data_IF_733661757670
#
_entry.id   IF_733661757670
#
_cell.length_a   1.000
_cell.length_b   1.000
_cell.length_c   1.000
_cell.angle_alpha   90.00
_cell.angle_beta   90.00
_cell.angle_gamma   90.00
#
_symmetry.space_group_name_H-M   'P 1'
#
loop_
_entity.id
_entity.type
_entity.pdbx_description
1 polymer ?
#
# COMPACT_ATOMS: atom_id res chain seq x y z
N UNK A 1 -23.65 -26.66 47.52
CA UNK A 1 -23.17 -27.34 45.97
C UNK A 1 -22.69 -26.22 45.17
N UNK A 2 -21.81 -25.70 44.54
CA UNK A 2 -21.49 -24.81 43.92
C UNK A 2 -20.68 -24.73 42.90
N UNK A 3 -21.41 -24.91 41.53
CA UNK A 3 -21.24 -25.56 40.19
C UNK A 3 -19.63 -25.17 39.76
N UNK A 4 -19.22 -26.52 39.61
CA UNK A 4 -17.74 -26.67 39.13
C UNK A 4 -17.29 -26.63 37.74
N UNK A 5 -18.65 -25.68 37.09
CA UNK A 5 -18.36 -25.92 35.26
C UNK A 5 -18.20 -23.89 35.05
N UNK A 6 -18.24 -23.32 36.12
CA UNK A 6 -17.83 -21.63 35.50
C UNK A 6 -16.35 -21.72 35.57
N UNK A 7 -15.53 -22.45 36.06
CA UNK A 7 -14.25 -21.94 36.25
C UNK A 7 -13.25 -22.41 34.67
N UNK A 8 -14.21 -23.39 34.17
CA UNK A 8 -13.92 -24.24 32.31
C UNK A 8 -13.79 -22.95 31.35
N UNK A 9 -14.91 -22.23 31.74
CA UNK A 9 -15.67 -20.90 30.44
C UNK A 9 -14.47 -19.64 30.26
N UNK A 10 -14.30 -19.60 31.57
CA UNK A 10 -13.25 -18.13 31.81
C UNK A 10 -12.01 -18.24 31.48
N UNK A 11 -11.35 -19.20 31.23
CA UNK A 11 -10.19 -19.94 30.66
C UNK A 11 -10.34 -19.82 29.29
N UNK A 12 -11.20 -20.74 28.60
CA UNK A 12 -11.46 -20.53 27.24
C UNK A 12 -11.47 -19.42 26.50
N UNK A 13 -11.89 -18.16 27.16
CA UNK A 13 -11.86 -17.11 26.92
C UNK A 13 -10.49 -16.23 26.90
N UNK A 14 -9.72 -16.67 27.30
CA UNK A 14 -7.98 -16.01 27.65
C UNK A 14 -7.16 -16.41 26.43
N UNK A 15 -7.30 -17.74 25.84
CA UNK A 15 -6.50 -18.11 25.10
C UNK A 15 -7.02 -17.38 23.10
N UNK A 16 -7.81 -16.56 23.39
CA UNK A 16 -8.18 -16.02 21.66
C UNK A 16 -7.23 -14.99 22.08
N UNK A 17 -6.77 -14.10 22.80
CA UNK A 17 -5.78 -12.96 22.56
C UNK A 17 -4.32 -13.17 22.10
N UNK A 18 -4.01 -14.11 21.63
CA UNK A 18 -2.63 -14.51 20.92
C UNK A 18 -2.95 -13.94 19.50
N UNK A 19 -2.77 -12.40 19.53
CA UNK A 19 -1.40 -11.91 17.96
C UNK A 19 -1.18 -12.39 16.86
N UNK A 20 -1.62 -12.44 15.92
CA UNK A 20 -1.34 -12.43 14.72
C UNK A 20 -0.38 -10.93 14.13
N UNK A 21 0.49 -10.87 15.08
CA UNK A 21 1.46 -9.82 14.41
C UNK A 21 2.49 -11.04 13.67
N UNK A 22 2.00 -11.05 12.87
CA UNK A 22 2.84 -11.66 11.73
C UNK A 22 3.82 -11.64 10.94
N UNK A 23 5.05 -11.19 11.76
CA UNK A 23 5.92 -10.89 11.11
C UNK A 23 6.37 -11.25 9.55
N UNK A 24 6.00 -10.42 9.23
CA UNK A 24 5.93 -10.06 7.31
C UNK A 24 7.68 -10.23 7.07
N UNK A 25 7.50 -11.60 6.52
CA UNK A 25 9.14 -11.85 6.02
C UNK A 25 9.11 -11.93 4.84
N UNK A 26 9.71 -11.06 4.09
CA UNK A 26 9.95 -10.51 2.77
C UNK A 26 10.79 -11.97 2.55
N UNK A 27 9.97 -12.92 2.08
CA UNK A 27 10.65 -14.36 1.44
C UNK A 27 10.96 -13.96 0.41
N UNK A 28 11.35 -13.04 -0.65
CA UNK A 28 12.10 -12.75 -1.94
C UNK A 28 12.80 -11.89 -2.25
N UNK A 29 13.49 -11.64 -2.27
CA UNK A 29 14.66 -10.64 -3.20
C UNK A 29 13.69 -10.44 -4.35
N UNK A 30 13.41 -8.87 -4.33
CA UNK A 30 12.43 -8.04 -4.91
C UNK A 30 13.52 -7.05 -5.76
N UNK A 31 13.41 -7.13 -7.50
CA UNK A 31 14.19 -6.40 -7.71
C UNK A 31 13.10 -5.93 -9.18
N UNK A 32 11.80 -5.68 -9.12
CA UNK A 32 11.24 -4.77 -10.34
C UNK A 32 11.44 -3.48 -10.70
N UNK A 33 11.25 -3.66 -11.86
CA UNK A 33 11.25 -2.09 -12.82
C UNK A 33 9.76 -2.02 -13.84
N UNK A 34 8.92 -1.55 -13.36
CA UNK A 34 8.08 -1.26 -14.75
C UNK A 34 7.98 -0.08 -15.55
N UNK A 35 7.27 0.29 -16.60
CA UNK A 35 6.54 1.52 -16.90
C UNK A 35 4.86 1.34 -16.89
N UNK A 36 4.53 1.78 -16.53
CA UNK A 36 2.89 2.36 -16.21
C UNK A 36 2.31 2.98 -16.64
N UNK A 37 1.41 3.02 -17.23
CA UNK A 37 0.16 4.02 -18.27
C UNK A 37 -0.77 4.30 -16.89
N UNK A 38 -1.49 5.52 -16.92
CA UNK A 38 -2.22 6.01 -16.19
C UNK A 38 -3.32 5.54 -16.90
N UNK A 39 -4.65 4.83 -16.17
CA UNK A 39 -5.90 4.77 -16.37
C UNK A 39 -6.86 5.40 -16.27
N UNK A 40 -6.72 5.80 -14.90
CA UNK A 40 -8.21 6.22 -14.25
C UNK A 40 -7.12 6.96 -13.25
N UNK A 41 -8.25 8.06 -12.47
CA UNK A 41 -8.44 8.38 -11.20
C UNK A 41 -9.30 9.25 -10.16
N UNK A 42 -9.88 8.25 -9.06
CA UNK A 42 -11.38 8.54 -8.20
C UNK A 42 -10.47 9.42 -7.04
N UNK A 43 -11.36 10.83 -7.15
CA UNK A 43 -10.95 12.16 -6.43
C UNK A 43 -12.62 12.37 -5.11
N UNK A 44 -11.48 12.04 -4.15
CA UNK A 44 -12.48 12.39 -2.97
C UNK A 44 -12.50 14.34 -2.19
N UNK A 45 -12.93 14.75 -2.12
CA UNK A 45 -12.06 16.00 -1.38
C UNK A 45 -14.00 17.12 -1.44
N UNK A 46 -13.55 18.26 -1.17
CA UNK A 46 -14.90 19.08 -0.71
C UNK A 46 -15.93 19.41 -1.95
N UNK A 47 -15.04 19.14 -3.04
CA UNK A 47 -15.41 19.34 -4.19
C UNK A 47 -16.36 18.11 -4.79
N UNK A 48 -15.60 16.36 -4.83
CA UNK A 48 -15.37 15.50 -5.22
C UNK A 48 -16.25 14.38 -4.03
N UNK A 49 -17.03 13.82 -4.51
CA UNK A 49 -17.36 12.42 -3.25
C UNK A 49 -17.38 10.93 -4.49
N UNK A 50 -15.70 10.86 -4.27
CA UNK A 50 -15.08 9.81 -5.21
C UNK A 50 -15.25 9.44 -6.50
N UNK A 51 -15.65 10.69 -7.14
CA UNK A 51 -15.90 10.73 -8.34
C UNK A 51 -14.55 9.88 -9.33
N UNK A 52 -14.69 9.61 -10.54
CA UNK A 52 -13.89 9.05 -11.29
C UNK A 52 -13.42 9.51 -12.22
N UNK A 53 -12.43 10.03 -12.97
CA UNK A 53 -11.98 10.85 -14.02
C UNK A 53 -10.62 9.60 -14.69
N UNK A 54 -10.60 9.95 -16.07
CA UNK A 54 -10.36 8.76 -17.05
C UNK A 54 -9.10 9.29 -17.41
N UNK A 55 -7.95 8.59 -18.21
CA UNK A 55 -6.50 9.61 -18.20
C UNK A 55 -6.10 10.52 -19.19
N UNK A 56 -7.60 10.80 -19.67
CA UNK A 56 -7.58 11.58 -21.15
C UNK A 56 -8.32 13.25 -20.28
N UNK A 57 -8.36 12.94 -18.90
CA UNK A 57 -9.13 14.45 -18.37
C UNK A 57 -8.26 14.86 -17.19
N UNK A 58 -7.14 14.32 -16.94
CA UNK A 58 -6.30 14.22 -16.00
C UNK A 58 -4.69 14.96 -16.82
N UNK A 59 -4.44 15.67 -16.05
CA UNK A 59 -2.85 16.57 -16.07
C UNK A 59 -2.22 14.92 -15.52
N UNK A 60 -2.14 14.12 -14.67
CA UNK A 60 -1.17 13.03 -14.26
C UNK A 60 -0.50 12.47 -15.71
N UNK A 61 0.66 11.98 -15.34
CA UNK A 61 1.57 11.74 -16.08
C UNK A 61 1.54 9.85 -15.97
N UNK A 62 2.15 9.34 -16.63
CA UNK A 62 2.23 7.49 -17.10
C UNK A 62 3.75 7.86 -15.77
N UNK A 63 3.74 6.74 -15.66
CA UNK A 63 5.35 6.42 -14.58
C UNK A 63 6.53 5.78 -15.64
N UNK A 64 6.83 6.46 -16.20
CA UNK A 64 8.33 5.95 -17.30
C UNK A 64 9.30 4.50 -16.41
N UNK A 65 9.60 4.74 -15.11
CA UNK A 65 10.17 4.31 -14.60
C UNK A 65 9.63 4.28 -12.89
N UNK A 66 8.79 2.36 -12.74
CA UNK A 66 8.39 2.65 -11.40
C UNK A 66 9.25 1.28 -10.59
N UNK A 67 10.06 1.73 -9.98
CA UNK A 67 11.34 0.49 -9.23
C UNK A 67 10.94 0.02 -7.87
N UNK A 68 10.94 -1.32 -7.71
CA UNK A 68 10.78 -2.16 -6.22
C UNK A 68 12.31 -2.78 -6.23
N UNK A 69 12.48 -2.29 -5.04
CA UNK A 69 13.73 -3.35 -5.06
C UNK A 69 14.14 -3.58 -2.97
N UNK A 70 14.22 -5.07 -2.93
CA UNK A 70 14.28 -5.27 -1.60
C UNK A 70 15.62 -4.98 -1.16
N UNK A 71 16.16 -4.04 0.02
CA UNK A 71 17.55 -3.75 0.20
C UNK A 71 17.82 -4.72 1.75
N UNK A 72 17.32 -5.15 2.39
CA UNK A 72 16.82 -6.23 3.27
C UNK A 72 15.92 -6.89 3.70
N UNK A 73 15.60 -8.10 3.91
CA UNK A 73 13.89 -8.66 4.91
C UNK A 73 13.08 -7.92 5.02
N UNK A 74 13.44 -6.81 5.57
CA UNK A 74 11.85 -5.93 5.97
C UNK A 74 12.07 -4.35 5.11
N UNK A 75 13.33 -4.33 4.32
CA UNK A 75 13.42 -2.49 3.64
C UNK A 75 13.38 -3.27 2.51
N UNK A 76 12.65 -1.67 1.94
CA UNK A 76 12.06 -1.69 0.55
C UNK A 76 12.45 -0.79 -0.10
N UNK A 77 13.24 -0.35 -1.14
CA UNK A 77 13.38 0.61 -2.13
C UNK A 77 12.30 0.96 -3.00
N UNK A 78 11.61 1.96 -3.04
CA UNK A 78 10.58 2.44 -3.90
C UNK A 78 11.06 4.09 -4.80
N UNK A 79 11.14 3.40 -6.02
CA UNK A 79 11.52 4.79 -6.77
C UNK A 79 10.36 5.03 -8.15
N UNK A 80 10.39 6.48 -8.53
CA UNK A 80 9.28 6.71 -9.18
C UNK A 80 7.49 6.29 -9.33
N UNK A 81 7.45 6.70 -8.52
CA UNK A 81 6.17 6.67 -7.82
C UNK A 81 5.42 8.02 -6.91
N UNK A 82 6.42 8.24 -6.47
CA UNK A 82 6.29 9.47 -5.44
C UNK A 82 7.42 10.27 -4.89
N UNK A 83 7.58 11.03 -4.57
CA UNK A 83 8.77 11.84 -4.03
C UNK A 83 8.56 11.44 -2.01
N UNK A 84 7.40 11.64 -1.62
CA UNK A 84 7.34 10.93 -0.28
C UNK A 84 7.75 9.59 -0.33
N UNK A 85 7.17 8.82 -0.87
CA UNK A 85 7.55 6.81 -0.57
C UNK A 85 8.94 6.78 -1.03
N UNK A 86 9.25 7.25 -2.31
CA UNK A 86 11.25 7.35 -2.54
C UNK A 86 11.59 7.81 -1.21
N UNK A 87 11.28 8.63 -0.30
CA UNK A 87 12.44 9.40 0.61
C UNK A 87 11.80 9.12 2.08
N UNK A 88 10.50 8.75 1.98
CA UNK A 88 10.27 7.84 3.94
C UNK A 88 11.08 6.79 4.21
N UNK A 89 11.26 7.46 5.70
CA UNK A 89 12.15 6.72 6.65
C UNK A 89 11.13 5.87 7.12
N UNK A 90 9.97 6.22 7.19
CA UNK A 90 8.86 5.61 7.97
C UNK A 90 7.91 4.28 6.63
N UNK A 91 8.76 4.20 5.87
CA UNK A 91 8.08 3.07 5.17
C UNK A 91 7.56 1.48 5.48
N UNK A 92 6.43 1.30 5.58
CA UNK A 92 6.14 0.25 6.33
C UNK A 92 5.40 -1.18 4.92
N UNK A 93 6.35 -1.74 4.90
CA UNK A 93 5.91 -2.93 3.86
C UNK A 93 4.66 -3.79 4.20
N UNK A 94 3.85 -4.17 4.16
CA UNK A 94 2.74 -5.07 4.24
C UNK A 94 2.21 -6.14 3.81
N UNK A 95 2.93 -6.50 2.92
CA UNK A 95 2.72 -7.37 1.65
C UNK A 95 4.07 -7.73 1.08
N UNK A 96 4.71 -9.05 1.10
CA UNK A 96 5.69 -9.43 -0.09
C UNK A 96 5.40 -10.66 -0.40
N UNK A 97 4.87 -11.05 -1.49
CA UNK A 97 4.91 -12.39 -2.45
C UNK A 97 4.72 -12.40 -3.46
N UNK A 98 5.08 -13.86 -4.21
CA UNK A 98 5.09 -13.84 -5.53
C UNK A 98 3.83 -13.20 -6.47
N UNK A 99 2.75 -12.66 -5.83
CA UNK A 99 1.10 -12.20 -6.45
C UNK A 99 1.36 -10.45 -6.19
N UNK A 100 1.84 -10.41 -5.20
CA UNK A 100 1.08 -8.77 -4.45
C UNK A 100 2.48 -8.09 -4.01
N UNK A 101 2.75 -6.66 -4.14
CA UNK A 101 3.56 -5.94 -2.86
C UNK A 101 2.56 -4.87 -2.56
N UNK A 102 2.32 -4.85 -1.60
CA UNK A 102 1.59 -3.69 -0.75
C UNK A 102 2.40 -2.94 0.79
N UNK A 103 2.93 -1.94 0.01
CA UNK A 103 3.50 -0.67 1.16
C UNK A 103 2.64 0.38 1.60
N UNK A 104 3.06 0.95 2.84
CA UNK A 104 2.69 2.49 3.17
C UNK A 104 3.25 3.34 3.59
N UNK A 105 3.46 4.14 4.20
CA UNK A 105 4.10 5.19 4.24
C UNK A 105 3.24 6.78 4.95
N UNK A 106 3.39 7.23 5.96
CA UNK A 106 2.91 8.11 6.73
C UNK A 106 3.25 9.18 7.22
N UNK A 107 3.25 10.54 7.59
CA UNK A 107 3.43 11.38 8.50
C UNK A 107 3.09 12.45 9.26
N UNK A 108 2.28 11.90 10.22
CA UNK A 108 1.65 12.09 11.28
C UNK A 108 1.63 13.84 11.55
N UNK A 109 2.88 14.77 11.46
CA UNK A 109 2.86 15.90 11.79
C UNK A 109 2.26 16.85 10.69
N UNK A 110 2.37 16.44 8.74
CA UNK A 110 1.92 16.67 8.00
C UNK A 110 0.83 16.38 7.66
N UNK A 111 -0.13 15.07 8.18
CA UNK A 111 -1.30 14.68 8.14
C UNK A 111 -1.55 14.11 6.76
N UNK A 112 -0.64 13.55 6.40
CA UNK A 112 -0.22 12.91 5.10
C UNK A 112 -0.17 11.27 4.91
N UNK A 113 -0.86 10.26 4.00
CA UNK A 113 -0.73 9.51 4.04
C UNK A 113 -0.26 8.85 2.86
N UNK A 114 0.59 8.29 1.88
CA UNK A 114 0.36 6.89 0.83
C UNK A 114 0.68 5.70 1.11
N UNK A 115 -0.22 4.73 0.53
CA UNK A 115 0.06 3.62 0.22
C UNK A 115 0.03 2.93 -1.45
N UNK A 116 0.30 2.37 -1.96
CA UNK A 116 0.00 1.61 -2.59
C UNK A 116 0.33 -0.13 -3.21
N UNK A 117 -0.13 -0.96 -3.56
CA UNK A 117 -0.52 -1.90 -4.29
C UNK A 117 0.05 -2.53 -5.86
N UNK A 118 1.11 -3.43 -6.09
CA UNK A 118 0.88 -3.87 -7.12
C UNK A 118 0.46 -5.14 -7.55
N UNK A 119 -0.45 -5.62 -8.18
CA UNK A 119 -0.32 -6.81 -8.50
C UNK A 119 0.66 -7.17 -9.93
N UNK A 120 1.67 -8.25 -9.38
CA UNK A 120 2.97 -8.61 -10.30
C UNK A 120 2.47 -9.56 -11.55
N UNK A 121 1.46 -10.03 -11.30
CA UNK A 121 0.64 -10.72 -12.35
C UNK A 121 -0.10 -10.01 -13.36
N UNK A 122 -0.86 -9.29 -12.90
CA UNK A 122 -1.93 -8.80 -13.89
C UNK A 122 -0.86 -6.95 -14.36
N UNK A 123 -0.14 -6.73 -13.23
CA UNK A 123 0.54 -5.54 -13.78
C UNK A 123 -0.55 -4.10 -13.45
N UNK A 124 -1.22 -4.42 -12.68
CA UNK A 124 -2.60 -3.54 -11.93
C UNK A 124 -1.35 -2.92 -10.68
N UNK A 125 -1.17 -1.67 -11.14
CA UNK A 125 -0.39 -0.42 -9.65
C UNK A 125 -2.21 0.48 -9.22
N UNK A 126 -2.16 -0.17 -7.81
CA UNK A 126 -3.28 1.30 -6.85
C UNK A 126 -2.69 1.82 -6.33
N UNK A 127 -2.27 3.20 -6.23
CA UNK A 127 -1.73 4.08 -5.60
C UNK A 127 -2.81 5.51 -5.22
N UNK A 128 -2.83 5.11 -3.88
CA UNK A 128 -3.95 5.94 -2.60
C UNK A 128 -2.75 6.78 -2.14
N UNK A 129 -3.11 7.84 -2.04
CA UNK A 129 -2.63 9.60 -1.58
C UNK A 129 -3.94 9.84 -0.40
N UNK A 130 -3.70 10.16 0.74
CA UNK A 130 -5.22 10.42 1.74
C UNK A 130 -4.35 11.81 2.68
N UNK A 131 -5.12 13.12 2.53
CA UNK A 131 -4.53 14.31 3.12
C UNK A 131 -5.41 14.71 4.23
N UNK A 132 -5.00 15.47 5.37
CA UNK A 132 -6.13 15.31 6.58
C UNK A 132 -6.22 14.28 6.93
N UNK A 133 -5.63 13.49 7.18
CA UNK A 133 -5.91 12.03 7.73
C UNK A 133 -7.05 11.74 9.07
N UNK A 134 -6.48 12.83 9.67
CA UNK A 134 -7.22 13.13 10.86
C UNK A 134 -8.66 13.99 11.38
N UNK A 135 -9.25 14.66 10.04
CA UNK A 135 -10.19 14.97 9.32
C UNK A 135 -11.29 14.26 9.20
N UNK A 136 -12.35 14.66 9.67
CA UNK A 136 -13.75 14.00 9.12
C UNK A 136 -13.57 14.12 7.40
N UNK A 137 -13.07 15.43 7.05
CA UNK A 137 -13.07 15.92 5.42
C UNK A 137 -11.78 15.35 4.89
N UNK A 138 -11.29 14.41 5.53
CA UNK A 138 -10.09 13.68 5.09
C UNK A 138 -10.40 13.33 3.17
N UNK A 139 -9.27 13.81 2.46
CA UNK A 139 -9.28 13.93 0.74
C UNK A 139 -8.19 12.55 0.27
N UNK A 140 -8.91 12.37 -0.40
CA UNK A 140 -8.30 10.77 -1.19
C UNK A 140 -8.35 10.99 -2.33
N UNK A 141 -6.69 11.15 -2.90
CA UNK A 141 -6.49 10.59 -4.50
C UNK A 141 -6.23 8.73 -4.50
N UNK A 142 -6.97 8.00 -5.73
CA UNK A 142 -6.62 6.69 -5.76
C UNK A 142 -6.69 6.67 -7.36
N UNK A 143 -5.16 6.48 -7.28
CA UNK A 143 -5.10 6.45 -9.10
C UNK A 143 -4.34 5.25 -9.53
N UNK A 144 -5.22 4.88 -9.87
CA UNK A 144 -4.75 3.48 -11.11
C UNK A 144 -4.01 2.71 -12.35
N UNK A 145 -2.81 2.72 -12.41
CA UNK A 145 -1.62 2.36 -13.38
C UNK A 145 -2.29 0.64 -14.18
N UNK A 146 -1.71 1.04 -15.12
CA UNK A 146 -1.41 -0.45 -16.15
C UNK A 146 0.19 -0.50 -16.37
N UNK A 147 0.72 -1.33 -15.58
CA UNK A 147 1.81 -1.65 -15.68
C UNK A 147 2.43 -2.95 -16.14
N UNK A 148 3.83 -2.58 -17.34
CA UNK A 148 4.56 -3.24 -17.76
C UNK A 148 5.82 -3.64 -17.42
N UNK A 149 6.36 -4.92 -17.00
CA UNK A 149 7.45 -5.38 -16.41
C UNK A 149 8.68 -4.91 -17.44
N UNK A 150 9.22 -4.34 -16.76
CA UNK A 150 10.74 -4.07 -17.83
C UNK A 150 11.39 -5.17 -17.65
N UNK A 151 12.08 -6.07 -18.63
CA UNK A 151 12.98 -6.83 -18.97
C UNK A 151 14.13 -6.02 -18.33
N UNK A 152 15.37 -6.76 -17.68
CA UNK A 152 16.74 -6.21 -17.38
C UNK A 152 17.33 -6.39 -18.65
N UNK A 153 17.72 -5.23 -19.48
CA UNK A 153 18.77 -5.94 -20.43
C UNK A 153 20.30 -6.51 -19.85
N UNK A 154 20.61 -7.67 -20.51
CA UNK A 154 21.58 -7.68 -19.93
C UNK A 154 23.15 -7.64 -20.42
#
# INVERSE_FOLDING_TARGET
MIKKNSLVLLLFLLSFNLSFAKDINIQENIDLSFKCKLVKKIIKNSEYNYQTFSANELDDKDLDQFKLKSIKPEKLFINGLSLFLSKSEKLIVKVVNKDVVLFKAADEEKDYSESAIINRKSGELVHEITRNIKSENSEKDIVFYSCEKKEKKV
#
